data_IF_679869102506
#
_entry.id   IF_679869102506
#
_cell.length_a   1.000
_cell.length_b   1.000
_cell.length_c   1.000
_cell.angle_alpha   90.00
_cell.angle_beta   90.00
_cell.angle_gamma   90.00
#
_symmetry.space_group_name_H-M   'P 1'
#
loop_
_entity.id
_entity.type
_entity.pdbx_description
1 polymer ?
#
# COMPACT_ATOMS: atom_id res chain seq x y z
N UNK A 1 40.52 49.67 23.37
CA UNK A 1 40.80 48.72 24.36
C UNK A 1 39.56 48.67 24.47
N UNK A 2 38.87 46.95 24.92
CA UNK A 2 37.59 46.72 25.14
C UNK A 2 37.10 46.56 26.23
N UNK A 3 36.19 46.37 27.13
CA UNK A 3 35.62 45.08 27.59
C UNK A 3 34.73 44.19 26.87
N UNK A 4 34.69 43.16 27.21
CA UNK A 4 33.63 42.07 25.93
C UNK A 4 32.48 41.83 27.41
N UNK A 5 31.10 42.42 26.78
CA UNK A 5 29.99 41.63 27.06
C UNK A 5 29.53 40.54 26.55
N UNK A 6 29.91 39.64 27.38
CA UNK A 6 29.23 38.02 26.70
C UNK A 6 28.40 37.44 28.19
N UNK A 7 27.61 37.36 27.81
CA UNK A 7 26.32 36.58 28.54
C UNK A 7 25.29 36.96 27.58
N UNK A 8 24.99 35.90 26.67
CA UNK A 8 23.75 35.06 26.10
C UNK A 8 23.13 34.24 26.26
N UNK A 9 22.03 33.97 27.77
CA UNK A 9 21.64 32.72 27.84
C UNK A 9 20.26 33.08 26.97
N UNK A 10 20.36 31.68 25.69
CA UNK A 10 19.98 31.96 24.87
C UNK A 10 19.55 30.49 25.37
N UNK A 11 18.35 29.58 25.98
CA UNK A 11 18.00 28.48 26.11
C UNK A 11 16.68 28.18 24.70
N UNK A 12 17.88 27.58 24.04
CA UNK A 12 17.04 27.04 22.41
C UNK A 12 16.58 25.63 22.62
N UNK A 13 14.91 25.74 22.81
CA UNK A 13 14.35 24.68 22.84
C UNK A 13 14.29 23.46 22.02
N UNK A 14 14.64 22.62 22.27
CA UNK A 14 15.11 21.17 21.77
C UNK A 14 14.04 20.96 20.79
N UNK A 15 13.45 21.45 19.52
CA UNK A 15 12.27 20.78 18.84
C UNK A 15 12.43 19.34 19.20
N UNK A 16 11.50 18.53 19.67
CA UNK A 16 11.75 17.13 19.28
C UNK A 16 10.59 16.66 18.26
N UNK A 17 10.94 16.65 16.74
CA UNK A 17 10.56 15.97 15.79
C UNK A 17 10.25 14.63 15.79
N UNK A 18 8.98 14.71 16.53
CA UNK A 18 8.24 13.09 16.28
C UNK A 18 8.38 13.05 14.70
N UNK A 19 9.05 12.09 13.89
CA UNK A 19 8.71 12.24 12.74
C UNK A 19 7.99 10.24 12.99
N UNK A 20 6.26 11.06 12.27
CA UNK A 20 5.25 10.28 11.95
C UNK A 20 5.82 9.09 10.35
N UNK A 21 6.05 8.25 10.89
CA UNK A 21 6.01 7.17 9.88
C UNK A 21 4.93 6.47 9.53
N UNK A 22 4.35 6.67 8.66
CA UNK A 22 3.17 5.87 8.35
C UNK A 22 2.95 4.92 7.79
N UNK A 23 2.74 4.02 9.04
CA UNK A 23 2.28 2.28 9.24
C UNK A 23 1.55 1.62 8.29
N UNK A 24 1.17 0.81 8.01
CA UNK A 24 0.30 0.56 7.07
C UNK A 24 -0.61 -0.09 7.79
N UNK A 25 -1.91 -0.08 8.49
CA UNK A 25 -2.97 0.18 9.40
C UNK A 25 -4.31 -0.79 8.82
N UNK A 26 -3.78 -2.01 9.25
CA UNK A 26 -4.79 -3.42 9.40
C UNK A 26 -6.04 -3.28 9.71
N UNK A 27 -7.08 -3.44 8.64
CA UNK A 27 -8.75 -3.45 8.78
C UNK A 27 -9.24 -4.98 9.18
N UNK A 28 -8.91 -5.69 10.58
CA UNK A 28 -9.22 -6.62 10.95
C UNK A 28 -10.80 -7.22 10.52
N UNK A 29 -11.56 -5.99 10.63
CA UNK A 29 -13.31 -6.14 10.46
C UNK A 29 -13.72 -6.31 9.00
N UNK A 30 -12.94 -5.96 8.13
CA UNK A 30 -13.08 -6.13 6.42
C UNK A 30 -12.84 -7.32 5.95
N UNK A 31 -13.89 -8.39 5.19
CA UNK A 31 -13.63 -8.88 4.52
C UNK A 31 -13.18 -8.89 3.19
N UNK A 32 -12.74 -9.93 2.71
CA UNK A 32 -11.83 -9.61 0.91
C UNK A 32 -12.04 -9.35 -0.41
N UNK A 33 -13.63 -9.60 -0.40
CA UNK A 33 -13.90 -8.32 -1.08
C UNK A 33 -14.15 -7.00 -1.08
N UNK A 34 -14.52 -6.98 0.53
CA UNK A 34 -14.58 -5.19 1.12
C UNK A 34 -13.14 -4.84 0.55
N UNK A 35 -12.17 -5.43 1.47
CA UNK A 35 -10.84 -5.22 1.24
C UNK A 35 -10.40 -4.43 -0.61
N UNK A 36 -10.86 -5.75 -1.14
CA UNK A 36 -10.73 -5.59 -3.03
C UNK A 36 -11.05 -4.08 -3.72
N UNK A 37 -12.35 -3.92 -2.81
CA UNK A 37 -13.12 -2.51 -3.58
C UNK A 37 -12.58 -1.34 -2.40
N UNK A 38 -12.24 -1.53 -1.50
CA UNK A 38 -11.23 -0.50 -0.59
C UNK A 38 -10.36 -0.07 -0.92
N UNK A 39 -9.60 -0.89 -1.60
CA UNK A 39 -8.13 -0.99 -1.88
C UNK A 39 -8.18 -0.54 -2.97
N UNK A 40 -9.12 0.14 -3.65
CA UNK A 40 -9.80 0.18 -5.33
C UNK A 40 -9.20 -0.29 -6.33
N UNK A 41 -8.79 -1.76 -5.55
CA UNK A 41 -8.26 -2.89 -6.74
C UNK A 41 -9.11 -3.17 -7.96
N UNK A 42 -10.35 -3.29 -7.58
CA UNK A 42 -11.68 -3.05 -8.76
C UNK A 42 -11.66 -2.16 -9.68
N UNK A 43 -10.94 -0.81 -9.83
CA UNK A 43 -10.36 0.22 -10.92
C UNK A 43 -9.85 -0.38 -12.01
N UNK A 44 -8.49 -1.15 -11.69
CA UNK A 44 -7.56 -1.86 -12.74
C UNK A 44 -8.44 -3.28 -13.34
N UNK A 45 -8.73 -4.15 -11.69
CA UNK A 45 -8.80 -5.66 -12.13
C UNK A 45 -10.26 -6.15 -12.82
N UNK A 46 -11.13 -4.79 -12.80
CA UNK A 46 -12.92 -4.94 -12.65
C UNK A 46 -13.15 -5.96 -11.53
N UNK A 47 -14.77 -6.09 -11.20
CA UNK A 47 -15.81 -6.69 -10.72
C UNK A 47 -14.76 -7.81 -10.67
N UNK A 48 -15.19 -8.65 -9.38
CA UNK A 48 -14.52 -9.73 -9.18
C UNK A 48 -13.17 -10.19 -9.85
N UNK A 49 -12.54 -8.90 -10.20
CA UNK A 49 -11.49 -9.36 -10.99
C UNK A 49 -11.37 -10.10 -12.19
N UNK A 50 -12.59 -10.29 -12.66
CA UNK A 50 -12.63 -10.64 -13.95
C UNK A 50 -13.04 -9.87 -15.23
N UNK A 51 -12.86 -8.50 -14.80
CA UNK A 51 -12.72 -7.66 -16.88
C UNK A 51 -11.84 -6.68 -16.26
N UNK A 52 -10.65 -6.75 -16.37
CA UNK A 52 -9.41 -5.86 -16.67
C UNK A 52 -9.55 -4.60 -17.80
N UNK A 53 -9.26 -3.90 -16.97
CA UNK A 53 -9.47 -2.17 -17.80
C UNK A 53 -8.45 -2.22 -19.07
N UNK A 54 -7.71 -2.95 -18.86
CA UNK A 54 -6.47 -2.90 -20.04
C UNK A 54 -6.18 -4.55 -20.49
N UNK A 55 -5.33 -4.85 -21.32
CA UNK A 55 -4.83 -6.10 -21.37
C UNK A 55 -3.11 -6.51 -20.70
N UNK A 56 -2.58 -5.34 -19.99
CA UNK A 56 -1.76 -5.51 -19.40
C UNK A 56 -2.17 -5.29 -17.66
N UNK A 57 -3.68 -5.79 -17.48
CA UNK A 57 -4.56 -5.64 -16.37
C UNK A 57 -4.45 -7.27 -16.19
N UNK A 58 -4.03 -8.23 -15.12
CA UNK A 58 -4.20 -9.68 -15.71
C UNK A 58 -5.84 -10.03 -15.06
N UNK A 59 -6.79 -10.80 -15.22
CA UNK A 59 -7.65 -11.19 -14.72
C UNK A 59 -7.52 -12.38 -13.44
N UNK A 60 -7.45 -11.76 -11.84
CA UNK A 60 -7.02 -12.75 -10.66
C UNK A 60 -8.37 -13.29 -10.32
N UNK A 61 -9.66 -13.14 -11.00
CA UNK A 61 -10.89 -13.87 -9.85
C UNK A 61 -11.03 -15.38 -10.66
N UNK A 62 -10.89 -16.48 -9.92
CA UNK A 62 -10.50 -17.80 -9.62
C UNK A 62 -9.43 -18.67 -9.65
N UNK A 63 -8.23 -17.52 -9.60
CA UNK A 63 -6.78 -17.70 -9.39
C UNK A 63 -6.79 -18.53 -8.09
N UNK A 64 -5.81 -19.18 -7.55
CA UNK A 64 -5.08 -19.64 -6.75
C UNK A 64 -4.54 -18.92 -5.52
N UNK A 65 -5.52 -18.86 -4.23
CA UNK A 65 -4.78 -17.84 -3.47
C UNK A 65 -3.84 -17.48 -3.00
N UNK A 66 -2.67 -18.48 -3.40
CA UNK A 66 -1.08 -18.88 -2.62
C UNK A 66 -0.50 -18.06 -3.95
N UNK A 67 -0.53 -18.00 -5.00
CA UNK A 67 -0.18 -17.41 -6.74
C UNK A 67 -0.08 -16.51 -6.34
N UNK A 68 -1.83 -15.57 -6.00
CA UNK A 68 -2.33 -14.67 -5.73
C UNK A 68 -1.40 -13.41 -4.83
N UNK A 69 -1.59 -13.84 -3.66
CA UNK A 69 -0.66 -13.64 -2.36
C UNK A 69 0.71 -13.41 -3.00
N UNK A 70 1.62 -14.25 -3.13
CA UNK A 70 2.86 -14.34 -3.47
C UNK A 70 3.02 -13.26 -4.65
N UNK A 71 1.93 -12.94 -5.78
CA UNK A 71 2.68 -12.12 -6.96
C UNK A 71 2.47 -10.96 -6.22
N UNK A 72 0.92 -10.39 -5.49
CA UNK A 72 1.04 -9.36 -5.54
C UNK A 72 1.88 -8.65 -3.87
N UNK A 73 2.46 -9.17 -3.38
CA UNK A 73 3.18 -8.88 -2.50
C UNK A 73 4.37 -8.72 -2.57
N UNK A 74 5.00 -10.00 -3.55
CA UNK A 74 5.82 -9.55 -4.71
C UNK A 74 6.61 -8.00 -5.39
N UNK A 75 5.11 -8.18 -5.81
CA UNK A 75 4.96 -6.62 -6.65
C UNK A 75 4.72 -5.28 -5.81
N UNK A 76 4.38 -5.68 -4.84
CA UNK A 76 4.05 -4.39 -3.25
C UNK A 76 5.73 -3.53 -2.89
N UNK A 77 6.51 -4.84 -2.66
CA UNK A 77 7.66 -5.01 -2.06
C UNK A 77 8.64 -4.31 -3.33
N UNK A 78 8.62 -4.78 -4.40
CA UNK A 78 9.45 -3.83 -5.97
C UNK A 78 10.00 -5.16 -5.87
N UNK A 79 9.91 -6.70 -5.71
CA UNK A 79 10.76 -7.60 -6.01
C UNK A 79 10.21 -8.12 -7.23
N UNK A 80 10.04 -7.01 -8.65
CA UNK A 80 9.57 -7.54 -10.02
C UNK A 80 10.56 -6.59 -10.89
N UNK A 81 10.41 -7.65 -11.48
CA UNK A 81 11.31 -6.74 -13.43
C UNK A 81 10.34 -6.19 -14.29
N UNK A 82 9.24 -6.87 -14.31
CA UNK A 82 8.07 -6.43 -15.23
C UNK A 82 7.58 -5.02 -15.05
N UNK A 83 7.62 -4.33 -15.99
CA UNK A 83 7.08 -2.58 -16.15
C UNK A 83 5.41 -2.60 -16.02
N UNK A 84 5.11 -3.70 -16.32
CA UNK A 84 3.19 -3.92 -15.84
C UNK A 84 2.93 -3.95 -14.27
N UNK A 85 3.98 -4.90 -13.58
CA UNK A 85 3.81 -4.98 -12.22
C UNK A 85 4.62 -3.66 -11.58
N UNK A 86 5.49 -2.67 -11.91
CA UNK A 86 5.49 -1.62 -11.23
C UNK A 86 4.67 -0.94 -11.66
N UNK A 87 3.58 -0.33 -12.53
CA UNK A 87 2.59 -0.11 -12.52
C UNK A 87 1.71 0.01 -11.65
N UNK A 88 1.51 -1.36 -11.39
CA UNK A 88 0.67 -1.86 -9.88
C UNK A 88 1.09 -1.11 -8.84
N UNK A 89 2.39 -1.40 -8.41
CA UNK A 89 2.80 -0.97 -7.02
C UNK A 89 3.19 0.26 -7.12
N UNK A 90 3.27 1.20 -8.18
CA UNK A 90 2.74 2.56 -8.38
C UNK A 90 1.61 2.92 -7.93
N UNK A 91 0.45 2.21 -8.50
CA UNK A 91 -1.28 2.88 -8.06
C UNK A 91 -1.15 2.29 -7.27
N UNK A 92 -0.70 0.98 -6.17
CA UNK A 92 -1.25 0.74 -4.86
C UNK A 92 -0.50 1.82 -3.94
N UNK A 93 1.08 2.33 -3.92
CA UNK A 93 1.37 2.82 -3.38
C UNK A 93 0.18 4.49 -3.03
N UNK A 94 0.04 4.96 -4.43
CA UNK A 94 -0.45 5.70 -4.85
C UNK A 94 -1.55 6.20 -4.27
N UNK A 95 -2.65 5.41 -4.30
CA UNK A 95 -3.67 5.48 -4.23
C UNK A 95 -4.17 6.81 -3.49
N UNK A 96 -5.29 7.44 -4.69
CA UNK A 96 -5.53 8.50 -4.07
C UNK A 96 -6.57 9.11 -2.82
N UNK A 97 -6.86 7.53 -2.14
CA UNK A 97 -8.03 7.53 -1.15
C UNK A 97 -7.11 7.96 0.43
N UNK A 98 -5.28 8.39 0.44
CA UNK A 98 -4.91 9.11 1.19
C UNK A 98 -4.58 7.67 2.38
N UNK A 99 -5.16 6.57 2.14
CA UNK A 99 -5.39 5.52 2.72
C UNK A 99 -4.28 5.06 2.96
N UNK A 100 -3.44 3.72 3.98
CA UNK A 100 -2.46 3.17 4.27
C UNK A 100 -2.75 2.23 3.14
N UNK A 101 -1.65 1.47 2.35
CA UNK A 101 -1.67 0.34 1.63
C UNK A 101 -2.05 -0.58 1.71
N UNK A 102 -2.54 -1.87 1.24
CA UNK A 102 -3.02 -3.00 2.62
C UNK A 102 -1.97 -3.81 2.81
N UNK A 103 -2.05 -4.32 3.87
CA UNK A 103 -1.26 -4.91 4.98
C UNK A 103 -1.21 -6.40 4.42
N UNK A 104 -0.35 -7.19 4.54
CA UNK A 104 -0.43 -8.63 4.14
C UNK A 104 -1.39 -9.17 4.44
N UNK A 105 -1.86 -9.48 5.67
CA UNK A 105 -3.00 -10.19 5.97
C UNK A 105 -4.36 -9.46 5.61
N UNK A 106 -4.07 -8.54 4.87
CA UNK A 106 -5.37 -7.92 3.93
C UNK A 106 -5.38 -8.54 2.57
N UNK A 107 -4.21 -8.00 1.95
CA UNK A 107 -3.60 -9.34 0.71
C UNK A 107 -4.02 -10.91 0.93
N UNK A 108 -3.60 -11.74 2.11
CA UNK A 108 -4.28 -12.97 2.07
C UNK A 108 -5.74 -12.71 1.95
N UNK A 109 -6.36 -12.26 2.88
CA UNK A 109 -7.64 -12.22 2.63
C UNK A 109 -8.48 -11.87 1.46
N UNK A 110 -7.53 -10.90 0.92
CA UNK A 110 -8.49 -10.28 -0.64
C UNK A 110 -8.16 -11.62 -1.68
N UNK A 111 -6.65 -12.72 -1.71
CA UNK A 111 -6.16 -14.06 -2.10
C UNK A 111 -7.42 -14.83 -2.21
N UNK A 112 -7.51 -15.10 -0.20
CA UNK A 112 -8.75 -16.66 -0.45
C UNK A 112 -9.62 -15.95 -1.15
N UNK A 113 -10.65 -14.73 -1.23
CA UNK A 113 -11.75 -14.29 -1.47
C UNK A 113 -12.08 -14.97 -3.04
N UNK A 114 -10.97 -13.98 -3.46
CA UNK A 114 -10.71 -14.04 -5.21
C UNK A 114 -10.60 -15.56 -5.80
N UNK A 115 -10.20 -16.60 -4.83
CA UNK A 115 -9.58 -18.09 -5.14
C UNK A 115 -11.29 -18.60 -5.41
N UNK A 116 -12.47 -17.92 -4.25
CA UNK A 116 -13.37 -18.23 -4.46
C UNK A 116 -14.66 -18.52 -5.44
N UNK A 117 -14.05 -17.42 -6.89
CA UNK A 117 -14.81 -16.96 -8.12
C UNK A 117 -14.72 -17.86 -9.03
#
# INVERSE_FOLDING_TARGET
MSPRFAFACTAGAVLLATSFAASAVDRPGMGGAELFNFHSCVNCHGAEGKNPVSRLVPSIGGMDAAEIEENALRILRGETDSEEAKLMKSAVAYSQACDAPPTTAEIQKIAEWLSTL
#
